data_IF_438593040595
#
_entry.id   IF_438593040595
#
_cell.length_a   1.000
_cell.length_b   1.000
_cell.length_c   1.000
_cell.angle_alpha   90.00
_cell.angle_beta   90.00
_cell.angle_gamma   90.00
#
_symmetry.space_group_name_H-M   'P 1'
#
loop_
_entity.id
_entity.type
_entity.pdbx_description
1 polymer ?
#
# COMPACT_ATOMS: atom_id res chain seq x y z
N UNK A 1 49.36 18.10 -1.10
CA UNK A 1 48.02 18.15 -0.29
C UNK A 1 46.97 18.55 -0.82
N UNK A 2 46.96 19.60 -1.99
CA UNK A 2 45.72 20.00 -2.42
C UNK A 2 45.36 18.68 -3.38
N UNK A 3 46.00 18.32 -3.87
CA UNK A 3 45.23 17.21 -4.89
C UNK A 3 44.28 16.02 -4.43
N UNK A 4 45.05 16.00 -2.83
CA UNK A 4 44.16 14.75 -2.11
C UNK A 4 42.98 15.30 -1.51
N UNK A 5 42.67 16.40 -1.23
CA UNK A 5 41.76 17.09 -1.02
C UNK A 5 40.39 17.23 -1.52
N UNK A 6 40.74 17.34 -3.41
CA UNK A 6 40.01 17.51 -4.26
C UNK A 6 39.52 15.77 -4.80
N UNK A 7 40.17 14.90 -4.09
CA UNK A 7 39.95 13.49 -4.39
C UNK A 7 38.86 13.21 -3.36
N UNK A 8 39.38 13.29 -2.13
CA UNK A 8 38.12 13.14 -0.83
C UNK A 8 36.72 14.01 -1.66
N UNK A 9 37.09 15.49 -1.94
CA UNK A 9 35.63 15.90 -1.96
C UNK A 9 34.31 14.98 -2.85
N UNK A 10 35.37 14.67 -4.04
CA UNK A 10 34.59 14.44 -5.42
C UNK A 10 34.13 12.67 -4.65
N UNK A 11 34.71 11.95 -4.09
CA UNK A 11 34.73 10.68 -3.57
C UNK A 11 33.15 10.77 -2.25
N UNK A 12 33.31 11.70 -1.80
CA UNK A 12 31.85 12.20 -0.66
C UNK A 12 30.96 13.02 -1.30
N UNK A 13 30.92 13.76 -2.61
CA UNK A 13 29.95 13.71 -3.19
C UNK A 13 29.68 13.26 -4.16
N UNK A 14 30.00 11.90 -4.67
CA UNK A 14 29.81 10.80 -5.50
C UNK A 14 28.67 9.80 -4.16
N UNK A 15 28.55 9.39 -3.34
CA UNK A 15 28.67 9.22 -2.06
C UNK A 15 27.48 9.86 -1.19
N UNK A 16 27.16 10.91 -1.68
CA UNK A 16 26.45 12.04 -1.53
C UNK A 16 24.98 11.73 -2.24
N UNK A 17 25.60 12.01 -3.84
CA UNK A 17 24.52 11.51 -4.96
C UNK A 17 23.81 10.66 -4.76
N UNK A 18 24.44 9.41 -4.33
CA UNK A 18 23.95 7.99 -4.83
C UNK A 18 23.31 7.88 -3.17
N UNK A 19 23.54 8.40 -1.86
CA UNK A 19 22.40 8.07 -1.12
C UNK A 19 21.07 9.25 -0.96
N UNK A 20 21.43 10.34 -1.69
CA UNK A 20 20.29 11.15 -1.49
C UNK A 20 19.10 10.90 -2.95
N UNK A 21 19.75 9.58 -4.35
CA UNK A 21 19.14 9.12 -4.93
C UNK A 21 18.66 8.06 -4.77
N UNK A 22 18.82 6.59 -3.60
CA UNK A 22 18.34 5.78 -2.90
C UNK A 22 17.21 6.60 -1.71
N UNK A 23 17.27 7.59 -1.03
CA UNK A 23 15.97 7.92 -0.03
C UNK A 23 14.67 8.22 -0.82
N UNK A 24 14.85 8.31 -2.05
CA UNK A 24 13.31 8.76 -2.92
C UNK A 24 12.76 7.67 -3.51
N UNK A 25 13.79 6.63 -3.32
CA UNK A 25 13.02 5.10 -4.07
C UNK A 25 12.97 3.83 -3.45
N UNK A 26 12.81 4.10 -2.09
CA UNK A 26 12.46 3.23 -1.41
C UNK A 26 10.58 4.07 -0.25
N UNK A 27 10.01 3.24 0.00
CA UNK A 27 9.07 3.70 0.64
C UNK A 27 9.07 3.90 2.29
N UNK A 28 8.50 5.37 2.55
CA UNK A 28 8.72 6.03 3.99
C UNK A 28 7.93 5.51 4.50
N UNK A 29 8.67 4.67 5.54
CA UNK A 29 7.51 3.67 6.75
C UNK A 29 7.58 4.34 7.66
N UNK A 30 6.37 4.26 8.55
CA UNK A 30 5.25 5.00 9.28
C UNK A 30 5.30 3.23 10.12
N UNK A 31 5.58 3.58 11.88
CA UNK A 31 5.56 2.49 12.98
C UNK A 31 4.07 2.60 12.94
N UNK A 32 3.32 1.50 13.20
CA UNK A 32 2.11 1.15 13.91
C UNK A 32 2.37 0.07 14.64
N UNK A 33 1.72 0.71 16.46
CA UNK A 33 1.60 0.34 17.46
C UNK A 33 1.18 -1.34 17.46
N UNK A 34 0.24 -1.55 16.88
CA UNK A 34 -1.13 -2.44 16.77
C UNK A 34 -1.06 -2.14 17.88
N UNK A 35 -2.81 -3.03 18.40
CA UNK A 35 -3.26 -3.48 19.32
C UNK A 35 -4.56 -4.09 19.31
N UNK A 36 -5.76 -3.67 19.88
CA UNK A 36 -6.99 -4.46 19.83
C UNK A 36 -8.22 -4.11 18.80
N UNK A 37 -8.47 -4.10 18.23
CA UNK A 37 -10.00 -3.59 17.44
C UNK A 37 -10.85 -4.21 16.40
N UNK A 38 -11.84 -3.31 16.29
CA UNK A 38 -13.16 -4.06 15.82
C UNK A 38 -13.27 -3.75 14.47
N UNK A 39 -12.70 -4.84 13.73
CA UNK A 39 -12.48 -4.90 12.08
C UNK A 39 -13.95 -5.62 11.37
N UNK A 40 -14.22 -5.08 10.46
CA UNK A 40 -15.34 -5.09 9.87
C UNK A 40 -16.89 -4.71 9.59
N UNK A 41 -17.85 -4.84 9.58
CA UNK A 41 -19.16 -4.23 9.25
C UNK A 41 -20.20 -4.73 10.02
N UNK A 42 -21.47 -4.51 10.82
CA UNK A 42 -22.76 -5.47 11.42
C UNK A 42 -23.55 -5.46 10.19
N UNK A 43 -23.42 -4.20 9.50
CA UNK A 43 -24.28 -4.17 8.12
C UNK A 43 -24.33 -3.90 6.65
N UNK A 44 -23.03 -4.49 6.39
CA UNK A 44 -22.69 -4.83 5.05
C UNK A 44 -22.60 -5.87 4.32
N UNK A 45 -22.75 -7.23 4.62
CA UNK A 45 -22.74 -8.50 4.43
C UNK A 45 -22.44 -9.52 5.13
N UNK A 46 -22.77 -10.78 4.93
CA UNK A 46 -22.92 -12.01 6.30
C UNK A 46 -21.08 -12.17 5.76
N UNK A 47 -20.12 -11.83 5.22
CA UNK A 47 -18.92 -12.27 5.08
C UNK A 47 -17.76 -10.82 5.73
N UNK A 48 -18.43 -9.85 6.28
CA UNK A 48 -17.53 -9.03 6.52
C UNK A 48 -18.17 -8.37 7.94
N UNK A 49 -19.31 -9.58 8.60
CA UNK A 49 -19.29 -9.33 10.49
C UNK A 49 -18.54 -8.68 11.08
N UNK A 50 -18.33 -8.00 12.08
CA UNK A 50 -17.88 -7.58 13.18
C UNK A 50 -17.38 -8.59 14.08
N UNK A 51 -15.94 -8.34 14.33
CA UNK A 51 -15.46 -9.00 15.33
C UNK A 51 -13.87 -8.49 15.43
N UNK A 52 -13.83 -8.94 16.73
CA UNK A 52 -12.70 -8.48 17.56
C UNK A 52 -10.92 -8.53 17.47
N UNK A 53 -9.90 -8.25 16.33
CA UNK A 53 -8.90 -8.37 15.83
C UNK A 53 -7.71 -7.74 16.78
N UNK A 54 -6.99 -8.73 17.25
CA UNK A 54 -5.32 -8.50 18.23
C UNK A 54 -4.43 -8.28 16.86
N UNK A 55 -3.16 -7.08 16.89
CA UNK A 55 -2.48 -6.60 15.46
C UNK A 55 -1.28 -6.58 16.81
N UNK A 56 0.04 -7.45 16.10
CA UNK A 56 1.17 -6.95 16.98
C UNK A 56 1.40 -5.82 16.26
N UNK A 57 2.74 -5.19 16.76
CA UNK A 57 3.43 -3.82 15.93
C UNK A 57 3.50 -3.93 14.48
N UNK A 58 3.59 -3.57 13.65
CA UNK A 58 4.45 -3.48 12.38
C UNK A 58 4.53 -2.10 11.94
N UNK A 59 5.52 -2.20 10.78
CA UNK A 59 5.64 -0.93 10.17
C UNK A 59 4.73 -1.03 8.45
N UNK A 60 4.28 0.27 8.15
CA UNK A 60 3.53 0.24 6.56
C UNK A 60 3.80 1.36 5.80
N UNK A 61 3.86 1.51 5.03
CA UNK A 61 4.52 2.50 3.98
C UNK A 61 2.98 3.49 4.37
N UNK A 62 3.65 4.60 3.99
CA UNK A 62 3.01 5.93 4.15
C UNK A 62 1.93 6.61 2.81
N UNK A 63 2.00 5.73 1.63
CA UNK A 63 2.07 5.94 0.46
C UNK A 63 1.58 4.55 -0.25
N UNK A 64 1.07 4.39 -1.18
CA UNK A 64 1.24 3.16 -2.03
C UNK A 64 2.48 3.27 -2.70
N UNK A 65 3.23 2.22 -3.32
CA UNK A 65 3.95 1.81 -4.15
C UNK A 65 4.27 2.69 -5.59
N UNK A 66 5.36 3.79 -5.86
CA UNK A 66 5.23 4.62 -7.02
C UNK A 66 5.64 4.28 -7.93
N UNK A 67 5.48 4.53 -9.47
CA UNK A 67 5.78 3.89 -10.44
C UNK A 67 7.68 4.24 -10.04
N UNK A 68 8.28 5.39 -9.59
CA UNK A 68 9.16 5.97 -9.87
C UNK A 68 10.26 4.83 -8.93
N UNK A 69 9.47 3.70 -7.71
CA UNK A 69 9.77 2.98 -6.74
C UNK A 69 9.76 1.59 -7.50
N UNK A 70 9.03 1.34 -8.49
CA UNK A 70 8.51 0.15 -9.17
C UNK A 70 9.75 0.10 -10.57
N UNK A 71 9.97 1.31 -11.08
CA UNK A 71 11.18 1.56 -12.23
C UNK A 71 12.46 0.94 -11.58
N UNK A 72 13.22 1.49 -10.47
CA UNK A 72 14.35 0.92 -10.25
C UNK A 72 14.05 -0.56 -10.00
N UNK A 73 13.15 -1.12 -9.50
CA UNK A 73 13.19 -3.03 -9.35
C UNK A 73 13.39 -3.33 -10.87
N UNK A 74 12.83 -2.56 -11.93
CA UNK A 74 12.77 -3.05 -13.17
C UNK A 74 14.11 -3.33 -13.56
N UNK A 75 15.25 -1.54 -13.81
CA UNK A 75 16.46 -1.09 -13.83
C UNK A 75 17.09 -2.60 -13.41
N UNK A 76 16.95 -2.92 -11.94
CA UNK A 76 17.80 -3.72 -11.65
C UNK A 76 18.03 -4.83 -11.78
N UNK A 77 16.72 -5.63 -12.38
CA UNK A 77 16.36 -6.88 -12.57
C UNK A 77 16.73 -6.61 -13.87
N UNK A 78 16.84 -5.80 -15.06
CA UNK A 78 16.60 -5.49 -16.43
C UNK A 78 15.40 -6.43 -17.14
N UNK A 79 14.09 -6.12 -16.56
CA UNK A 79 12.96 -6.18 -17.10
C UNK A 79 12.38 -5.40 -17.55
N UNK A 80 11.32 -5.63 -18.17
CA UNK A 80 10.35 -3.92 -18.78
C UNK A 80 9.34 -4.05 -17.95
N UNK A 81 8.83 -2.86 -17.70
CA UNK A 81 8.06 -2.01 -17.03
C UNK A 81 6.56 -2.95 -17.43
N UNK A 82 5.25 -2.33 -16.60
CA UNK A 82 4.56 -3.52 -16.92
C UNK A 82 3.44 -2.27 -17.64
N UNK A 83 2.67 -3.04 -18.60
CA UNK A 83 1.99 -1.95 -19.95
C UNK A 83 1.76 -0.77 -19.10
N UNK A 84 1.69 0.17 -19.91
CA UNK A 84 1.19 1.67 -19.05
C UNK A 84 -0.81 1.30 -19.47
N UNK A 85 -1.21 2.48 -18.29
CA UNK A 85 -2.62 2.92 -18.18
C UNK A 85 -2.49 3.47 -19.18
N UNK A 86 -3.89 4.15 -19.58
CA UNK A 86 -4.64 4.98 -20.41
C UNK A 86 -3.60 6.24 -20.63
N UNK A 87 -3.50 6.43 -19.06
CA UNK A 87 -2.63 7.81 -19.14
C UNK A 87 -1.47 7.75 -18.80
N UNK A 88 -0.47 6.73 -18.94
CA UNK A 88 1.02 6.61 -19.23
C UNK A 88 1.54 6.31 -17.64
N UNK A 89 2.76 6.37 -17.80
CA UNK A 89 3.46 6.50 -16.29
C UNK A 89 3.89 7.98 -15.81
N UNK A 90 3.08 8.07 -14.27
CA UNK A 90 3.92 9.03 -14.12
C UNK A 90 4.53 8.83 -13.01
N UNK A 91 5.65 8.96 -12.80
CA UNK A 91 6.67 8.77 -11.79
C UNK A 91 6.25 8.98 -10.05
N UNK A 92 5.44 9.20 -10.00
CA UNK A 92 5.05 10.04 -8.81
C UNK A 92 3.51 9.36 -8.41
N UNK A 93 2.65 8.78 -9.26
CA UNK A 93 1.69 8.05 -9.18
C UNK A 93 1.88 6.92 -8.70
N UNK A 94 1.09 5.84 -8.10
CA UNK A 94 0.80 4.74 -7.89
C UNK A 94 1.09 3.50 -8.82
N UNK A 95 2.11 2.95 -8.67
CA UNK A 95 1.93 1.74 -9.78
C UNK A 95 1.02 0.99 -9.98
N UNK A 96 -0.13 0.95 -11.04
CA UNK A 96 -1.06 -0.24 -11.55
C UNK A 96 -0.83 -0.69 -12.46
N UNK A 97 -1.39 -1.54 -13.08
CA UNK A 97 -1.44 -2.65 -14.04
C UNK A 97 -0.45 -3.68 -13.63
N UNK A 98 -0.13 -4.20 -12.49
CA UNK A 98 0.25 -5.01 -12.05
C UNK A 98 -0.32 -6.00 -11.26
N UNK A 99 -0.15 -7.53 -11.18
CA UNK A 99 -0.91 -8.21 -11.22
C UNK A 99 -0.40 -9.20 -9.45
N UNK A 100 -0.83 -9.46 -8.51
CA UNK A 100 -0.84 -10.18 -7.32
C UNK A 100 0.94 -10.78 -7.26
N UNK A 101 0.91 -11.52 -8.31
CA UNK A 101 1.81 -12.22 -8.25
C UNK A 101 3.32 -11.15 -8.42
N UNK A 102 3.18 -10.11 -9.13
CA UNK A 102 4.30 -9.33 -9.79
C UNK A 102 4.42 -8.55 -8.63
N UNK A 103 3.82 -8.62 -7.39
CA UNK A 103 3.60 -7.60 -6.52
C UNK A 103 5.22 -8.76 -5.30
N UNK A 104 4.20 -9.68 -5.19
CA UNK A 104 4.89 -10.91 -4.40
C UNK A 104 6.46 -10.80 -5.09
N UNK A 105 7.03 -11.05 -6.62
CA UNK A 105 8.13 -11.14 -6.97
C UNK A 105 9.14 -9.47 -6.71
N UNK A 106 8.79 -8.14 -6.36
CA UNK A 106 9.25 -6.92 -6.34
C UNK A 106 8.98 -6.73 -4.32
N UNK A 107 8.55 -7.50 -3.88
CA UNK A 107 8.55 -7.77 -2.06
C UNK A 107 10.09 -8.48 -2.10
N UNK A 108 9.79 -10.02 -2.90
CA UNK A 108 11.28 -10.98 -2.41
C UNK A 108 12.19 -9.90 -2.99
N UNK A 109 12.44 -9.00 -4.19
CA UNK A 109 13.67 -8.45 -4.53
C UNK A 109 13.85 -7.78 -3.49
N UNK A 110 12.82 -6.34 -3.21
CA UNK A 110 12.85 -5.65 -2.44
C UNK A 110 13.33 -5.96 -0.71
N UNK A 111 12.84 -7.49 -0.19
CA UNK A 111 13.56 -7.40 1.25
C UNK A 111 14.83 -7.98 0.75
N UNK A 112 15.21 -8.60 -0.39
CA UNK A 112 16.91 -9.20 -0.60
C UNK A 112 17.74 -7.93 -0.68
N UNK A 113 17.49 -6.57 -1.18
CA UNK A 113 18.34 -5.53 -1.05
C UNK A 113 18.23 -5.28 -0.03
N UNK A 114 17.47 -4.74 1.08
CA UNK A 114 17.30 -4.29 1.88
C UNK A 114 17.92 -5.25 3.41
N UNK A 115 18.09 -6.45 3.12
CA UNK A 115 18.14 -7.03 4.08
C UNK A 115 17.27 -7.29 5.31
N UNK A 116 15.99 -7.06 5.05
CA UNK A 116 14.82 -6.43 5.62
C UNK A 116 13.93 -7.88 5.07
N UNK A 117 12.52 -8.07 5.09
CA UNK A 117 11.34 -8.76 5.19
C UNK A 117 10.26 -7.78 5.23
N UNK A 118 9.71 -7.56 3.71
CA UNK A 118 9.02 -6.59 2.91
C UNK A 118 7.41 -7.54 2.50
N UNK A 119 6.23 -7.47 2.76
CA UNK A 119 4.90 -8.04 2.28
C UNK A 119 4.32 -7.40 2.46
N UNK A 120 2.87 -7.81 1.55
CA UNK A 120 1.59 -7.04 1.59
C UNK A 120 1.58 -6.57 3.21
N UNK A 121 0.34 -5.99 3.57
CA UNK A 121 -0.31 -5.84 4.91
C UNK A 121 -1.06 -6.96 4.85
N UNK A 122 -1.62 -7.72 5.63
CA UNK A 122 -3.00 -8.71 5.55
C UNK A 122 -3.84 -7.36 5.79
N UNK A 123 -5.18 -8.65 5.44
CA UNK A 123 -6.72 -7.47 5.54
C UNK A 123 -6.78 -6.25 7.07
N UNK A 124 -6.45 -7.16 7.31
CA UNK A 124 -6.68 -6.68 9.32
C UNK A 124 -5.65 -5.59 9.23
N UNK A 125 -4.43 -5.58 9.44
CA UNK A 125 -3.20 -4.67 9.33
C UNK A 125 -3.42 -3.17 8.31
N UNK A 126 -4.56 -3.48 7.22
CA UNK A 126 -4.64 -2.57 5.93
C UNK A 126 -5.86 -1.55 6.92
N UNK A 127 -7.06 -2.59 7.80
CA UNK A 127 -8.21 -1.70 8.11
C UNK A 127 -7.63 -1.38 8.69
N UNK A 128 -6.92 -1.38 10.31
CA UNK A 128 -6.86 -0.90 11.40
C UNK A 128 -5.79 0.41 11.04
N UNK A 129 -4.59 0.50 9.79
CA UNK A 129 -4.06 1.28 9.19
C UNK A 129 -4.96 2.55 8.82
N UNK A 130 -6.71 2.15 8.03
CA UNK A 130 -6.89 2.70 7.21
C UNK A 130 -7.31 3.62 8.66
N UNK A 131 -8.01 3.15 9.75
CA UNK A 131 -8.92 3.76 10.61
C UNK A 131 -7.89 4.64 11.36
N UNK A 132 -6.21 4.75 11.34
CA UNK A 132 -5.78 5.67 12.13
C UNK A 132 -5.97 6.08 13.22
N UNK A 133 -6.41 5.43 14.45
CA UNK A 133 -7.10 5.70 15.54
C UNK A 133 -8.33 6.13 15.80
N UNK A 134 -9.01 6.47 15.29
CA UNK A 134 -10.76 6.83 15.04
C UNK A 134 -11.06 6.35 14.01
N UNK A 135 -12.75 6.56 14.09
CA UNK A 135 -13.98 5.90 13.78
C UNK A 135 -14.44 6.50 12.50
N UNK A 136 -14.22 7.24 11.57
CA UNK A 136 -14.34 8.26 10.19
C UNK A 136 -14.76 7.09 9.20
N UNK A 137 -15.35 7.45 8.50
CA UNK A 137 -16.12 6.51 7.21
C UNK A 137 -15.31 6.20 6.27
N UNK A 138 -13.83 7.32 6.24
CA UNK A 138 -12.54 7.08 5.03
C UNK A 138 -11.79 7.41 6.23
N UNK A 139 -10.71 7.09 5.37
CA UNK A 139 -9.23 7.24 6.03
C UNK A 139 -8.62 8.81 6.93
N UNK A 140 -9.12 9.33 7.99
CA UNK A 140 -8.55 10.63 7.99
C UNK A 140 -9.87 11.58 8.27
N UNK A 141 -11.01 11.35 7.35
CA UNK A 141 -12.08 12.30 7.54
C UNK A 141 -13.25 10.98 7.03
N UNK A 142 -14.87 11.61 7.56
CA UNK A 142 -15.79 11.59 7.09
C UNK A 142 -16.73 12.47 5.65
N UNK A 143 -15.56 13.37 5.49
CA UNK A 143 -15.63 13.97 4.03
C UNK A 143 -14.41 13.39 2.75
N UNK A 144 -14.80 12.62 1.75
CA UNK A 144 -14.31 11.77 1.18
C UNK A 144 -13.48 12.50 -0.17
N UNK A 145 -13.84 14.11 0.23
CA UNK A 145 -13.43 15.18 -0.79
C UNK A 145 -11.70 15.19 -0.17
N UNK A 146 -11.78 15.38 1.23
CA UNK A 146 -10.32 15.54 1.71
C UNK A 146 -9.29 14.84 1.61
N UNK A 147 -9.68 13.34 1.80
CA UNK A 147 -8.93 12.11 1.65
C UNK A 147 -9.02 11.53 0.53
N UNK A 148 -9.52 11.36 -0.72
CA UNK A 148 -9.59 10.44 -1.61
C UNK A 148 -9.51 11.29 -2.77
N UNK A 149 -8.73 10.21 -4.46
CA UNK A 149 -9.46 10.35 -5.38
C UNK A 149 -9.79 9.31 -5.67
N UNK A 150 -11.26 9.56 -6.10
CA UNK A 150 -12.09 8.72 -6.46
C UNK A 150 -13.31 9.10 -7.97
N UNK A 151 -14.01 8.72 -8.20
CA UNK A 151 -14.69 9.01 -9.57
C UNK A 151 -15.16 10.11 -10.14
N UNK A 152 -15.59 10.96 -8.71
CA UNK A 152 -16.43 12.29 -8.90
C UNK A 152 -15.33 13.46 -9.25
N UNK A 153 -13.49 12.88 -8.98
CA UNK A 153 -12.67 14.41 -8.65
C UNK A 153 -11.51 13.45 -9.30
N UNK A 154 -11.33 11.96 -9.36
CA UNK A 154 -10.17 11.87 -10.24
C UNK A 154 -9.82 12.34 -11.89
N UNK A 155 -10.67 12.36 -12.50
CA UNK A 155 -10.69 12.83 -13.74
C UNK A 155 -10.07 11.38 -14.41
N UNK A 156 -10.34 10.38 -14.30
CA UNK A 156 -10.32 9.29 -15.12
C UNK A 156 -8.56 8.41 -14.77
N UNK A 157 -8.21 9.39 -13.64
CA UNK A 157 -6.40 8.57 -14.04
C UNK A 157 -6.38 8.64 -12.23
N UNK A 158 -5.38 7.56 -11.88
CA UNK A 158 -4.85 7.62 -10.64
C UNK A 158 -3.99 9.33 -10.60
N UNK A 159 -3.49 10.04 -9.22
CA UNK A 159 -3.00 11.46 -8.83
C UNK A 159 -1.55 10.96 -8.07
N UNK A 160 -0.59 11.61 -7.87
CA UNK A 160 0.23 11.64 -7.16
C UNK A 160 0.04 11.39 -5.64
N UNK A 161 0.50 9.78 -5.38
CA UNK A 161 0.45 9.52 -4.26
C UNK A 161 1.03 10.59 -2.90
N UNK A 162 0.53 10.24 -1.90
CA UNK A 162 0.54 11.43 -0.93
C UNK A 162 -0.28 12.65 -1.05
N UNK A 163 -1.11 13.15 -2.13
CA UNK A 163 -1.81 14.36 -2.51
C UNK A 163 -2.99 15.14 -1.64
N UNK A 164 -3.55 13.99 -1.10
CA UNK A 164 -4.83 14.59 -0.20
C UNK A 164 -4.74 14.23 1.37
N UNK A 165 -5.42 14.83 2.26
CA UNK A 165 -4.97 14.79 3.79
C UNK A 165 -4.91 13.40 4.37
N UNK A 166 -3.69 12.95 5.02
CA UNK A 166 -3.30 11.76 6.13
C UNK A 166 -4.45 11.65 6.84
N UNK A 167 -4.45 10.24 7.26
CA UNK A 167 -5.20 9.98 8.57
C UNK A 167 -4.41 10.36 9.88
N UNK A 168 -4.88 9.80 10.99
CA UNK A 168 -3.97 10.73 12.29
C UNK A 168 -2.79 9.69 12.82
N UNK A 169 -2.27 8.65 11.71
CA UNK A 169 -0.80 7.99 11.56
C UNK A 169 0.24 8.38 10.91
N UNK A 170 -0.46 9.62 9.73
CA UNK A 170 0.18 10.01 8.75
C UNK A 170 0.23 8.53 7.62
N UNK A 171 -0.62 7.94 6.98
CA UNK A 171 -1.00 7.20 5.81
C UNK A 171 -1.86 7.89 4.65
N UNK A 172 -1.45 8.28 3.71
CA UNK A 172 -2.21 8.85 2.69
C UNK A 172 -2.72 7.51 1.58
N UNK A 173 -4.12 7.98 1.18
CA UNK A 173 -4.50 7.61 0.33
C UNK A 173 -5.09 6.16 0.39
N UNK A 174 -5.42 5.83 1.82
CA UNK A 174 -6.13 4.64 2.25
C UNK A 174 -7.49 4.67 1.62
N UNK A 175 -8.17 5.56 1.18
CA UNK A 175 -9.60 6.10 0.28
C UNK A 175 -9.34 5.95 -1.13
N UNK A 176 -9.71 5.65 -1.90
CA UNK A 176 -9.13 5.62 -3.35
C UNK A 176 -7.93 5.83 -4.09
N UNK A 177 -7.68 6.58 -5.08
CA UNK A 177 -6.24 6.91 -5.39
C UNK A 177 -5.81 5.04 -6.28
N UNK A 178 -5.37 4.33 -6.03
CA UNK A 178 -5.75 3.01 -6.11
C UNK A 178 -6.18 1.73 -4.91
N UNK A 179 -6.92 1.17 -5.08
CA UNK A 179 -7.11 0.41 -4.30
C UNK A 179 -5.98 -0.94 -4.11
N UNK A 180 -5.82 -1.87 -3.17
CA UNK A 180 -4.50 -1.81 -2.72
C UNK A 180 -4.54 -3.60 -2.47
N UNK A 181 -4.19 -4.68 -3.03
CA UNK A 181 -3.65 -6.07 -2.82
C UNK A 181 -3.21 -6.06 -1.39
N UNK A 182 -3.92 -6.75 -0.48
CA UNK A 182 -3.72 -7.44 0.54
C UNK A 182 -2.92 -8.85 0.32
N UNK A 183 -1.98 -9.36 1.53
CA UNK A 183 -2.05 -10.58 1.47
C UNK A 183 -2.73 -11.61 1.67
N UNK A 184 -4.00 -11.63 2.12
CA UNK A 184 -5.19 -12.62 2.42
C UNK A 184 -5.32 -12.91 1.07
N UNK A 185 -6.08 -14.42 1.19
CA UNK A 185 -6.90 -14.57 0.62
C UNK A 185 -8.52 -14.56 0.80
N UNK A 186 -9.61 -14.45 0.05
CA UNK A 186 -10.98 -14.12 0.47
C UNK A 186 -11.33 -15.26 0.81
N UNK A 187 -11.85 -14.90 2.30
CA UNK A 187 -13.13 -15.49 3.16
C UNK A 187 -13.88 -14.99 4.67
N UNK A 188 -14.87 -15.42 5.05
CA UNK A 188 -15.57 -14.36 5.64
C UNK A 188 -15.08 -14.62 6.73
N UNK A 189 -14.90 -13.29 7.66
CA UNK A 189 -14.92 -13.18 8.99
C UNK A 189 -15.53 -14.40 10.10
N UNK A 190 -14.92 -14.53 11.14
CA UNK A 190 -14.97 -15.21 12.31
C UNK A 190 -15.90 -14.38 13.49
N UNK A 191 -17.17 -14.73 13.84
CA UNK A 191 -17.67 -13.99 15.33
C UNK A 191 -16.43 -13.65 16.56
N UNK A 192 -15.24 -14.45 16.00
CA UNK A 192 -14.35 -14.93 17.01
C UNK A 192 -13.68 -13.86 17.40
N UNK A 193 -13.16 -13.66 18.63
CA UNK A 193 -11.61 -12.60 18.49
C UNK A 193 -10.48 -13.29 18.10
N UNK A 194 -9.22 -12.65 16.73
CA UNK A 194 -8.55 -13.56 16.56
C UNK A 194 -6.95 -12.42 16.28
N UNK A 195 -5.99 -13.19 16.50
CA UNK A 195 -4.70 -12.66 16.62
C UNK A 195 -3.98 -12.92 15.65
N UNK A 196 -3.37 -11.57 14.62
CA UNK A 196 -2.97 -11.72 12.94
C UNK A 196 -3.43 -12.52 12.81
N UNK A 197 -4.38 -11.97 11.78
CA UNK A 197 -5.29 -13.09 11.02
C UNK A 197 -4.63 -13.08 9.81
N UNK A 198 -4.65 -14.03 8.65
CA UNK A 198 -4.12 -14.50 7.54
C UNK A 198 -4.72 -14.67 6.60
N UNK A 199 -6.15 -14.21 6.95
CA UNK A 199 -7.18 -15.02 5.86
C UNK A 199 -7.41 -16.14 5.57
N UNK A 200 -8.15 -16.56 4.27
CA UNK A 200 -8.40 -17.80 4.34
C UNK A 200 -7.45 -18.90 3.14
N UNK A 201 -6.92 -19.46 3.78
CA UNK A 201 -5.81 -20.17 2.53
C UNK A 201 -6.01 -21.31 1.42
N UNK A 202 -7.50 -20.98 1.45
CA UNK A 202 -7.80 -22.22 0.08
C UNK A 202 -8.60 -21.57 -1.04
N UNK A 203 -8.90 -20.40 -0.77
CA UNK A 203 -9.86 -19.14 -1.78
C UNK A 203 -8.89 -18.78 -2.58
N UNK A 204 -9.32 -18.94 -3.95
CA UNK A 204 -8.17 -18.52 -5.39
C UNK A 204 -8.41 -17.27 -5.67
N UNK A 205 -9.39 -16.13 -4.72
CA UNK A 205 -9.59 -14.76 -4.80
C UNK A 205 -8.54 -13.81 -4.22
N UNK A 206 -7.92 -13.11 -3.92
CA UNK A 206 -7.25 -11.76 -3.24
C UNK A 206 -8.12 -10.85 -2.94
N UNK A 207 -7.60 -10.62 -1.68
CA UNK A 207 -8.62 -9.18 -1.05
C UNK A 207 -7.80 -7.98 -1.91
N UNK A 208 -8.66 -7.16 -1.63
CA UNK A 208 -8.29 -5.71 -2.43
C UNK A 208 -8.75 -5.02 -1.07
N UNK A 209 -8.27 -3.70 -0.83
CA UNK A 209 -8.86 -2.65 -0.08
C UNK A 209 -8.70 -0.90 -0.71
N UNK A 210 -9.50 -0.25 0.39
CA UNK A 210 -9.38 0.95 -0.72
C UNK A 210 -10.07 2.12 -1.33
N UNK A 211 -10.45 1.10 -2.26
CA UNK A 211 -10.82 1.56 -3.70
C UNK A 211 -10.32 2.59 -3.83
N UNK A 212 -10.57 3.45 -5.24
CA UNK A 212 -9.35 3.51 -6.77
C UNK A 212 -10.41 4.97 -7.11
N UNK A 213 -9.65 5.50 -8.28
CA UNK A 213 -10.06 6.98 -9.14
C UNK A 213 -11.03 6.33 -9.53
N UNK A 214 -11.15 5.18 -9.85
CA UNK A 214 -12.45 4.57 -10.69
C UNK A 214 -13.81 4.42 -10.05
N UNK A 215 -13.83 4.14 -9.16
CA UNK A 215 -14.98 3.66 -7.70
C UNK A 215 -15.96 5.25 -7.18
N UNK A 216 -17.01 4.22 -6.53
CA UNK A 216 -17.87 5.49 -6.04
C UNK A 216 -17.30 5.37 -4.75
N UNK A 217 -17.67 6.55 -4.09
CA UNK A 217 -17.43 6.87 -2.42
C UNK A 217 -18.03 5.44 -1.72
N UNK A 218 -18.75 4.72 -2.31
CA UNK A 218 -18.80 3.16 -1.30
C UNK A 218 -17.87 2.33 -0.76
N UNK A 219 -17.26 2.29 -2.52
CA UNK A 219 -15.92 1.41 -1.93
C UNK A 219 -14.86 1.99 -1.45
N UNK A 220 -14.50 3.10 -1.53
CA UNK A 220 -13.80 3.98 -0.72
C UNK A 220 -13.63 3.86 0.99
N UNK A 221 -14.54 3.41 1.14
CA UNK A 221 -14.66 2.92 3.14
C UNK A 221 -13.60 1.75 3.22
N UNK A 222 -13.32 2.94 4.92
CA UNK A 222 -12.42 1.97 5.98
C UNK A 222 -12.74 0.46 5.79
N UNK A 223 -14.30 0.11 5.54
CA UNK A 223 -14.50 -1.38 5.65
C UNK A 223 -14.66 -1.81 4.43
N UNK A 224 -14.82 -1.13 3.35
CA UNK A 224 -15.62 -1.96 1.80
C UNK A 224 -14.19 -3.37 1.23
N UNK A 225 -14.73 -4.32 1.28
CA UNK A 225 -14.05 -5.66 0.86
C UNK A 225 -14.37 -5.38 -0.92
N UNK A 226 -13.10 -5.56 -1.42
CA UNK A 226 -13.31 -6.22 -2.56
C UNK A 226 -12.63 -7.54 -2.60
N UNK A 227 -12.48 -8.29 -3.76
CA UNK A 227 -12.10 -9.54 -4.18
C UNK A 227 -11.83 -9.44 -5.61
N UNK A 228 -10.62 -10.42 -6.10
CA UNK A 228 -10.11 -10.18 -7.18
C UNK A 228 -9.27 -11.77 -6.94
N UNK A 229 -9.17 -12.14 -8.33
CA UNK A 229 -8.53 -13.41 -9.30
C UNK A 229 -6.90 -12.38 -9.06
N UNK A 230 -6.22 -13.67 -8.79
CA UNK A 230 -4.62 -13.05 -8.42
C UNK A 230 -3.99 -12.91 -9.61
N UNK A 231 -4.47 -13.38 -10.87
CA UNK A 231 -3.82 -13.05 -12.36
C UNK A 231 -4.00 -11.92 -13.00
N UNK A 232 -5.76 -11.32 -12.94
CA UNK A 232 -5.56 -10.21 -13.89
C UNK A 232 -4.72 -8.85 -13.25
N UNK A 233 -4.86 -8.24 -14.35
CA UNK A 233 -4.16 -6.46 -13.69
C UNK A 233 -5.04 -5.06 -14.59
N UNK A 234 -5.17 -4.83 -13.57
CA UNK A 234 -6.12 -3.18 -13.28
C UNK A 234 -5.16 -2.37 -12.86
N UNK A 235 -6.09 -1.35 -14.02
CA UNK A 235 -5.57 0.30 -14.19
C UNK A 235 -5.64 0.79 -12.83
N UNK A 236 -6.37 0.24 -11.99
CA UNK A 236 -7.06 0.86 -10.63
C UNK A 236 -6.63 0.09 -9.48
N UNK A 237 -5.65 -1.24 -9.75
CA UNK A 237 -5.41 -1.41 -8.52
C UNK A 237 -3.53 -1.89 -8.75
N UNK A 238 -3.15 -0.92 -7.69
CA UNK A 238 -2.01 -1.22 -7.30
C UNK A 238 -1.61 -2.00 -5.40
N UNK A 239 -0.67 -1.76 -4.54
CA UNK A 239 -0.47 -1.87 -3.33
C UNK A 239 0.16 -1.23 -2.14
N UNK A 240 0.46 -0.95 -1.23
CA UNK A 240 1.54 -0.31 -0.28
C UNK A 240 1.97 -1.52 0.38
N UNK A 241 2.81 -1.41 1.13
CA UNK A 241 4.19 -2.24 1.89
C UNK A 241 3.95 -2.31 3.09
N UNK A 242 4.13 -3.44 3.60
CA UNK A 242 4.50 -3.58 5.17
C UNK A 242 6.02 -4.35 5.57
N UNK A 243 6.83 -3.72 6.05
CA UNK A 243 8.07 -4.23 6.78
C UNK A 243 7.64 -4.88 8.20
N UNK A 244 7.79 -6.11 8.34
CA UNK A 244 7.98 -6.93 9.35
C UNK A 244 8.87 -6.50 10.33
N UNK A 245 8.69 -6.36 11.49
CA UNK A 245 9.72 -5.83 12.51
C UNK A 245 10.20 -7.25 13.23
N UNK A 246 11.66 -7.19 12.83
CA UNK A 246 12.68 -8.28 13.79
C UNK A 246 12.50 -8.35 15.08
N UNK A 247 12.30 -9.42 15.47
CA UNK A 247 12.07 -10.04 17.15
C UNK A 247 13.72 -9.85 17.40
#
# INVERSE_FOLDING_TARGET
MKKMRNFIYRLFLLLFVTEQGFAQHYPNMVDVAGGSFWMGDSLQDATSGRHEVVLSPFRIAATETTVAQWRVYCEALKIAMPSPPGWGWQEDHPIVNVSWNDVGKYMEWLSKQNGKIYRLPTEAEWEFAANGGNSTVFSGSDDIEEVAWFVKNAGNQTHPAGSKKPNALGLYDMSGNAAEFCQDRFGSYTSRKVTNPKGNQTSFFRMVRGGSWYNTSTFCTNKHREKVAATPRFDYIGFRIVEEISK
#
